data_IF_973818838112
#
_entry.id   IF_973818838112
#
_cell.length_a   1.000
_cell.length_b   1.000
_cell.length_c   1.000
_cell.angle_alpha   90.00
_cell.angle_beta   90.00
_cell.angle_gamma   90.00
#
_symmetry.space_group_name_H-M   'P 1'
#
loop_
_entity.id
_entity.type
_entity.pdbx_description
1 polymer ?
#
# COMPACT_ATOMS: atom_id res chain seq x y z
N UNK A 1 -10.25 20.62 17.82
CA UNK A 1 -9.64 21.93 17.42
C UNK A 1 -10.14 22.35 15.95
N UNK A 2 -9.94 23.09 15.21
CA UNK A 2 -10.65 23.86 14.37
C UNK A 2 -9.55 24.59 13.12
N UNK A 3 -10.00 23.92 11.92
CA UNK A 3 -8.78 24.20 10.73
C UNK A 3 -9.38 24.63 9.27
N UNK A 4 -9.31 25.09 8.24
CA UNK A 4 -9.84 25.27 7.10
C UNK A 4 -9.45 24.10 6.37
N UNK A 5 -10.61 23.74 5.43
CA UNK A 5 -9.89 23.34 4.22
C UNK A 5 -9.41 24.43 3.17
N UNK A 6 -8.74 23.72 2.06
CA UNK A 6 -8.49 24.04 1.20
C UNK A 6 -9.93 24.28 0.07
N UNK A 7 -9.52 24.63 -1.14
CA UNK A 7 -10.85 24.72 -1.90
C UNK A 7 -11.18 23.45 -2.65
N UNK A 8 -10.63 22.25 -2.46
CA UNK A 8 -10.79 21.38 -2.90
C UNK A 8 -11.25 20.30 -1.34
N UNK A 9 -11.72 21.35 -0.37
CA UNK A 9 -12.00 20.31 0.64
C UNK A 9 -11.29 19.52 1.32
N UNK A 10 -9.85 19.50 1.28
CA UNK A 10 -9.02 18.92 1.54
C UNK A 10 -8.54 19.41 3.31
N UNK A 11 -7.91 18.69 4.07
CA UNK A 11 -7.20 19.41 5.06
C UNK A 11 -5.87 18.74 5.29
N UNK A 12 -4.89 19.45 5.30
CA UNK A 12 -3.52 19.23 5.55
C UNK A 12 -3.50 19.28 6.81
N UNK A 13 -2.67 19.22 8.37
CA UNK A 13 -1.71 19.51 8.82
C UNK A 13 -1.45 18.75 9.90
N UNK A 14 -0.25 19.41 10.59
CA UNK A 14 0.35 17.99 11.53
C UNK A 14 0.03 18.05 12.77
N UNK A 15 -0.10 17.19 13.43
CA UNK A 15 -0.70 17.27 14.59
C UNK A 15 0.40 16.52 15.77
N UNK A 16 0.51 17.41 17.17
CA UNK A 16 1.91 16.46 17.94
C UNK A 16 0.83 15.65 19.19
N UNK A 17 1.31 14.97 19.29
CA UNK A 17 0.86 14.12 20.46
C UNK A 17 1.64 13.42 21.87
N UNK A 18 1.85 13.60 23.10
CA UNK A 18 2.40 13.16 23.90
C UNK A 18 2.34 11.93 23.66
N UNK A 19 3.53 10.92 24.03
CA UNK A 19 3.61 9.76 24.10
C UNK A 19 1.79 8.96 25.29
N UNK A 20 2.09 9.96 26.46
CA UNK A 20 0.75 9.15 27.35
C UNK A 20 -0.63 9.92 26.39
N UNK A 21 -1.04 10.61 25.53
CA UNK A 21 -1.98 10.80 24.87
C UNK A 21 -1.81 9.65 23.70
N UNK A 22 -1.10 9.47 23.03
CA UNK A 22 -1.03 7.85 22.19
C UNK A 22 -1.25 7.10 23.01
N UNK A 23 -0.77 6.47 23.93
CA UNK A 23 -1.37 5.45 24.72
C UNK A 23 -3.01 5.41 25.27
N UNK A 24 -3.26 6.78 25.78
CA UNK A 24 -5.03 6.78 26.16
C UNK A 24 -5.56 7.10 24.90
N UNK A 25 -5.07 7.10 23.89
CA UNK A 25 -6.40 7.23 22.58
C UNK A 25 -5.95 5.66 22.15
N UNK A 26 -4.91 4.98 22.26
CA UNK A 26 -4.65 3.73 21.70
C UNK A 26 -5.51 2.58 21.72
N UNK A 27 -6.20 2.37 20.62
CA UNK A 27 -7.34 1.16 19.97
C UNK A 27 -6.32 -0.05 19.53
N UNK A 28 -6.78 -1.46 19.52
CA UNK A 28 -6.48 -2.19 18.69
C UNK A 28 -6.79 -2.30 17.65
N UNK A 29 -5.72 -2.61 16.35
CA UNK A 29 -5.69 -2.52 15.04
C UNK A 29 -4.53 -2.28 14.48
N UNK A 30 -4.19 -3.22 13.41
CA UNK A 30 -2.61 -3.12 12.87
C UNK A 30 -1.94 -3.65 13.76
N UNK A 31 -0.56 -4.04 13.82
CA UNK A 31 0.54 -4.52 14.37
C UNK A 31 0.73 -3.71 15.44
N UNK A 32 0.69 -2.65 15.74
CA UNK A 32 0.62 -1.46 16.69
C UNK A 32 -0.16 -1.23 17.44
N UNK A 33 -1.31 -1.19 16.86
CA UNK A 33 -2.22 -0.66 17.03
C UNK A 33 -3.24 1.09 16.25
N UNK A 34 -3.83 1.63 16.50
CA UNK A 34 -4.38 2.53 16.01
C UNK A 34 -5.15 3.43 16.72
N UNK A 35 -5.46 5.00 16.43
CA UNK A 35 -5.93 6.17 16.84
C UNK A 35 -7.17 6.27 16.44
N UNK A 36 -8.32 6.20 16.46
CA UNK A 36 -9.13 6.91 15.78
C UNK A 36 -10.09 8.23 15.92
N UNK A 37 -9.76 8.72 14.81
CA UNK A 37 -10.14 10.57 15.22
C UNK A 37 -11.41 10.77 14.49
N UNK A 38 -11.96 12.00 14.78
CA UNK A 38 -13.70 12.46 13.83
C UNK A 38 -13.30 13.90 13.25
N UNK A 39 -13.38 14.02 12.53
CA UNK A 39 -13.71 15.31 11.57
C UNK A 39 -14.67 16.03 11.51
N UNK A 40 -15.31 16.90 11.71
CA UNK A 40 -16.89 17.56 11.57
C UNK A 40 -16.54 19.17 11.38
N UNK A 41 -17.61 19.76 10.67
CA UNK A 41 -17.80 20.88 9.52
C UNK A 41 -18.48 21.91 10.98
N UNK A 42 -17.20 23.04 11.30
CA UNK A 42 -18.97 23.92 11.85
C UNK A 42 -19.97 24.28 11.43
N UNK A 43 -20.76 24.35 11.65
CA UNK A 43 -22.39 24.66 11.77
C UNK A 43 -22.74 23.54 10.50
N UNK A 44 -22.77 22.41 10.49
CA UNK A 44 -23.12 21.41 9.59
C UNK A 44 -23.49 20.05 10.30
N UNK A 45 -24.32 19.62 9.26
CA UNK A 45 -24.20 18.30 10.22
C UNK A 45 -23.80 17.47 9.02
N UNK A 46 -22.03 17.38 9.25
CA UNK A 46 -21.26 16.28 8.29
C UNK A 46 -19.89 16.29 9.29
N UNK A 47 -19.93 14.79 8.96
CA UNK A 47 -19.15 13.97 9.94
C UNK A 47 -18.08 13.20 9.07
N UNK A 48 -16.96 12.81 9.59
CA UNK A 48 -16.16 12.07 8.73
C UNK A 48 -15.10 10.88 9.92
N UNK A 49 -14.84 10.16 9.61
CA UNK A 49 -14.02 9.62 10.81
C UNK A 49 -12.67 8.66 9.88
N UNK A 50 -11.61 8.52 10.69
CA UNK A 50 -10.78 8.23 10.42
C UNK A 50 -9.72 7.23 11.06
N UNK A 51 -8.70 6.71 10.56
CA UNK A 51 -7.62 6.11 11.59
C UNK A 51 -6.24 6.28 11.20
N UNK A 52 -5.54 6.20 12.53
CA UNK A 52 -3.91 6.84 11.77
C UNK A 52 -3.34 5.38 12.71
N UNK A 53 -3.14 4.70 11.88
CA UNK A 53 -1.92 3.14 12.43
C UNK A 53 -0.43 3.94 12.99
N UNK A 54 -0.10 3.38 13.95
CA UNK A 54 0.99 3.48 14.72
C UNK A 54 1.93 2.24 14.43
N UNK A 55 2.99 3.13 14.03
CA UNK A 55 4.31 2.54 13.50
C UNK A 55 5.52 2.88 14.23
N UNK A 56 5.99 2.12 15.08
CA UNK A 56 7.30 2.10 16.04
C UNK A 56 8.25 2.28 15.22
N UNK A 57 9.60 2.48 15.85
CA UNK A 57 11.03 2.28 14.92
C UNK A 57 11.32 1.34 15.03
N UNK A 58 11.10 0.01 15.71
CA UNK A 58 11.36 -0.80 15.24
C UNK A 58 10.17 -2.09 14.96
N UNK A 59 10.36 -3.69 14.12
CA UNK A 59 9.72 -4.28 14.18
C UNK A 59 9.66 -4.70 12.24
N UNK A 60 8.23 -5.27 11.85
CA UNK A 60 8.50 -5.80 10.38
C UNK A 60 7.42 -4.84 9.53
N UNK A 61 7.37 -4.28 8.48
CA UNK A 61 6.18 -3.37 7.71
C UNK A 61 6.13 -3.98 6.10
N UNK A 62 5.21 -4.93 5.79
CA UNK A 62 5.04 -5.54 5.02
C UNK A 62 4.01 -4.32 3.78
N UNK A 63 4.53 -3.51 2.85
CA UNK A 63 4.62 -2.57 2.08
C UNK A 63 3.94 -3.25 0.44
N UNK A 64 2.64 -3.23 0.43
CA UNK A 64 1.85 -3.83 -0.73
C UNK A 64 1.51 -3.20 -1.42
N UNK A 65 1.40 -2.95 -3.08
CA UNK A 65 0.72 -2.45 -3.92
C UNK A 65 -0.53 -3.06 -3.74
N UNK A 66 -1.81 -2.87 -4.60
CA UNK A 66 -2.93 -3.07 -4.38
C UNK A 66 -3.15 -4.28 -5.64
N UNK A 67 -2.77 -3.19 -6.85
CA UNK A 67 -3.55 -3.15 -8.35
C UNK A 67 -2.73 -4.20 -8.97
N UNK A 68 -3.46 -5.35 -9.52
CA UNK A 68 -2.60 -6.72 -9.75
C UNK A 68 -1.27 -7.50 -9.68
N UNK A 69 -1.83 -7.23 -7.72
CA UNK A 69 -0.94 -7.41 -6.82
C UNK A 69 -2.02 -8.06 -5.94
N UNK A 70 -2.93 -7.84 -5.36
CA UNK A 70 -3.48 -8.15 -3.97
C UNK A 70 -5.34 -8.43 -4.52
N UNK A 71 -5.82 -7.14 -5.46
CA UNK A 71 -6.45 -7.09 -6.55
C UNK A 71 -6.28 -7.48 -7.75
N UNK A 72 -7.00 -8.21 -8.51
CA UNK A 72 -6.99 -8.73 -10.03
C UNK A 72 -7.64 -7.14 -10.63
N UNK A 73 -7.20 -6.57 -11.55
CA UNK A 73 -7.58 -5.94 -12.11
C UNK A 73 -7.44 -5.59 -13.85
N UNK A 74 -6.64 -7.01 -14.24
CA UNK A 74 -6.40 -6.99 -15.83
C UNK A 74 -6.25 -5.47 -16.41
N UNK A 75 -4.55 -5.06 -16.45
CA UNK A 75 -4.58 -4.57 -17.00
C UNK A 75 -4.10 -4.45 -18.33
N UNK A 76 -4.78 -5.17 -18.74
CA UNK A 76 -4.78 -5.65 -20.55
C UNK A 76 -5.34 -4.59 -21.73
N UNK A 77 -5.98 -3.54 -20.87
CA UNK A 77 -6.98 -2.11 -22.04
C UNK A 77 -7.40 -1.06 -20.56
N UNK A 78 -7.08 -0.11 -20.90
CA UNK A 78 -7.35 1.40 -20.42
C UNK A 78 -8.50 1.49 -19.78
N UNK A 79 -9.86 0.45 -20.91
CA UNK A 79 -11.31 0.81 -20.54
C UNK A 79 -11.35 -0.14 -20.08
N UNK A 80 -10.95 -1.52 -19.48
CA UNK A 80 -11.28 -2.70 -18.95
C UNK A 80 -10.44 -2.05 -17.38
N UNK A 81 -9.69 -1.55 -17.24
CA UNK A 81 -9.14 -1.23 -15.99
C UNK A 81 -10.19 -0.28 -15.06
N UNK A 82 -10.37 1.19 -16.21
CA UNK A 82 -11.38 1.62 -15.45
C UNK A 82 -12.81 1.46 -15.20
N UNK A 83 -13.25 0.47 -16.12
CA UNK A 83 -14.62 -0.42 -15.52
C UNK A 83 -14.37 -1.46 -13.76
N UNK A 84 -13.31 -2.07 -14.52
CA UNK A 84 -13.11 -2.67 -13.56
C UNK A 84 -12.75 -2.53 -12.13
N UNK A 85 -11.78 -1.14 -12.38
CA UNK A 85 -11.89 -0.12 -10.55
C UNK A 85 -13.07 0.53 -10.65
N UNK A 86 -13.88 0.85 -11.08
CA UNK A 86 -15.30 1.55 -11.03
C UNK A 86 -16.66 0.55 -10.94
N UNK A 87 -16.41 -0.49 -11.08
CA UNK A 87 -17.54 -1.93 -10.44
C UNK A 87 -17.72 -1.95 -9.77
N UNK A 88 -16.94 -2.11 -8.51
CA UNK A 88 -16.91 -2.42 -7.71
C UNK A 88 -16.68 -3.67 -6.83
N UNK A 89 -16.55 -4.74 -8.20
CA UNK A 89 -16.50 -6.30 -7.39
C UNK A 89 -15.48 -6.71 -7.94
N UNK A 90 -14.48 -6.11 -7.21
CA UNK A 90 -13.33 -6.10 -7.24
C UNK A 90 -12.65 -7.72 -6.66
N UNK A 91 -11.77 -8.02 -7.52
CA UNK A 91 -11.51 -9.74 -7.14
C UNK A 91 -10.27 -10.16 -6.60
N UNK A 92 -9.61 -10.46 -5.30
CA UNK A 92 -8.97 -11.05 -4.55
C UNK A 92 -8.02 -11.97 -5.51
N UNK A 93 -6.69 -11.80 -5.57
CA UNK A 93 -5.66 -12.93 -5.58
C UNK A 93 -5.53 -14.22 -5.11
N UNK A 94 -6.21 -15.25 -5.00
CA UNK A 94 -6.30 -16.56 -4.24
C UNK A 94 -5.14 -16.85 -2.99
N UNK A 95 -5.60 -16.67 -1.96
CA UNK A 95 -4.75 -17.11 -0.74
C UNK A 95 -3.81 -15.73 -0.27
N UNK A 96 -3.63 -14.41 -0.98
CA UNK A 96 -3.47 -13.46 -0.12
C UNK A 96 -3.59 -13.00 1.07
N UNK A 97 -4.97 -12.71 0.87
CA UNK A 97 -5.40 -12.12 2.34
C UNK A 97 -4.65 -13.42 3.84
N UNK A 98 -4.80 -14.78 3.46
CA UNK A 98 -4.57 -15.89 4.68
C UNK A 98 -3.25 -15.81 4.76
N UNK A 99 -2.11 -15.47 3.51
CA UNK A 99 -0.97 -15.29 3.87
C UNK A 99 0.06 -14.23 3.96
N UNK A 100 -0.71 -12.97 4.34
CA UNK A 100 -1.07 -11.62 4.69
C UNK A 100 -1.61 -11.66 6.22
N UNK A 101 -2.52 -12.49 6.75
CA UNK A 101 -2.91 -12.43 8.09
C UNK A 101 -2.40 -13.48 8.96
N UNK A 102 -1.13 -14.69 8.27
CA UNK A 102 -0.30 -15.45 8.64
C UNK A 102 1.05 -14.15 9.29
N UNK A 103 1.50 -13.27 8.18
CA UNK A 103 2.54 -12.93 8.57
C UNK A 103 2.63 -11.63 9.20
N UNK A 104 0.72 -11.43 9.45
CA UNK A 104 0.62 -10.12 10.86
C UNK A 104 0.77 -10.87 12.16
N UNK A 105 0.01 -11.99 11.93
CA UNK A 105 0.24 -12.79 13.34
C UNK A 105 1.55 -13.22 13.97
N UNK A 106 2.56 -13.64 12.67
CA UNK A 106 3.64 -14.62 13.32
C UNK A 106 4.91 -12.90 13.70
N UNK A 107 4.41 -12.02 13.12
CA UNK A 107 5.48 -10.91 12.96
C UNK A 107 5.14 -9.06 13.82
N UNK A 108 3.84 -9.43 14.53
CA UNK A 108 3.56 -8.59 14.88
C UNK A 108 3.06 -7.41 13.79
N UNK A 109 3.31 -7.71 12.36
CA UNK A 109 3.57 -6.67 11.29
C UNK A 109 2.13 -5.80 11.00
N UNK A 110 3.25 -4.33 10.58
CA UNK A 110 2.39 -2.96 10.28
C UNK A 110 2.44 -3.49 8.83
N UNK A 111 1.20 -3.30 8.30
CA UNK A 111 0.45 -3.22 6.72
C UNK A 111 0.62 -1.60 6.26
N UNK A 112 0.75 -1.63 4.87
CA UNK A 112 0.99 0.05 4.69
C UNK A 112 0.24 -0.87 3.00
N UNK A 113 -0.64 -0.51 2.66
CA UNK A 113 -1.05 -0.40 1.49
C UNK A 113 -1.13 0.44 -0.14
N UNK A 114 -0.36 0.76 -1.00
CA UNK A 114 -0.11 1.48 -2.22
C UNK A 114 -0.91 1.41 -3.55
N UNK A 115 -1.61 2.16 -4.00
CA UNK A 115 -2.58 2.06 -5.33
C UNK A 115 -2.45 3.30 -5.84
N UNK A 116 -2.20 3.50 -6.82
CA UNK A 116 -2.41 4.14 -8.22
C UNK A 116 -3.78 4.97 -7.98
N UNK A 117 -5.17 4.17 -7.34
CA UNK A 117 -6.23 4.64 -7.36
C UNK A 117 -7.06 5.88 -6.69
N UNK A 118 -7.46 6.38 -7.37
CA UNK A 118 -8.20 8.26 -6.71
C UNK A 118 -8.68 7.54 -5.29
N UNK A 119 -7.85 8.45 -4.01
CA UNK A 119 -9.19 8.62 -2.44
C UNK A 119 -10.14 8.16 -2.40
N UNK A 120 -10.84 8.86 -3.57
CA UNK A 120 -12.52 9.09 -3.22
C UNK A 120 -12.96 7.52 -3.68
N UNK A 121 -12.19 6.98 -4.22
CA UNK A 121 -12.40 4.90 -4.28
C UNK A 121 -11.90 4.41 -3.03
N UNK A 122 -11.35 5.08 -1.85
CA UNK A 122 -10.92 4.35 -0.63
C UNK A 122 -12.54 4.08 0.01
N UNK A 123 -13.80 4.05 -0.12
CA UNK A 123 -14.72 3.57 0.89
C UNK A 123 -15.01 1.84 -0.05
N UNK A 124 -15.53 1.96 -1.51
CA UNK A 124 -15.04 0.67 -1.89
C UNK A 124 -13.49 -0.22 -1.79
N UNK A 125 -12.77 0.54 -1.71
CA UNK A 125 -11.47 -0.48 -1.28
C UNK A 125 -11.33 -1.26 0.21
N UNK A 126 -11.95 -0.57 1.33
CA UNK A 126 -12.42 -0.67 2.67
C UNK A 126 -12.92 -1.97 2.62
N UNK A 127 -14.48 -1.55 1.55
CA UNK A 127 -15.29 -2.95 1.72
C UNK A 127 -14.53 -4.33 1.36
N UNK A 128 -13.23 -4.21 0.23
CA UNK A 128 -12.73 -4.93 -0.23
C UNK A 128 -11.95 -5.63 0.78
N UNK A 129 -11.18 -4.87 1.21
CA UNK A 129 -10.49 -5.65 2.59
C UNK A 129 -11.09 -6.07 3.59
N UNK A 130 -12.15 -5.88 3.87
CA UNK A 130 -12.74 -6.20 5.41
C UNK A 130 -13.45 -7.33 4.43
N UNK A 131 -14.19 -7.56 3.19
CA UNK A 131 -15.07 -8.44 2.80
C UNK A 131 -14.38 -9.46 2.40
N UNK A 132 -12.55 -9.33 1.86
CA UNK A 132 -11.59 -10.41 1.64
C UNK A 132 -11.12 -11.01 3.12
N UNK A 133 -10.94 -9.99 3.67
CA UNK A 133 -10.37 -10.29 4.96
C UNK A 133 -9.05 -10.23 5.19
N UNK A 134 -8.44 -9.15 4.52
CA UNK A 134 -7.00 -8.68 4.77
C UNK A 134 -7.02 -8.25 6.14
N UNK A 135 -5.60 -8.00 7.00
CA UNK A 135 -5.24 -7.48 7.67
C UNK A 135 -5.36 -5.91 7.83
N UNK A 136 -5.39 -5.51 8.80
CA UNK A 136 -6.06 -3.77 8.78
C UNK A 136 -4.56 -3.02 8.49
N UNK A 137 -4.83 -2.06 7.52
CA UNK A 137 -3.59 -1.12 7.26
C UNK A 137 -3.64 0.19 7.15
N UNK A 138 -2.48 1.03 6.75
CA UNK A 138 -2.93 2.29 6.27
C UNK A 138 -2.71 2.29 4.79
N UNK A 139 -3.70 3.13 3.90
CA UNK A 139 -3.80 2.88 3.04
C UNK A 139 -3.17 3.85 1.81
N UNK A 140 -2.43 4.26 1.24
CA UNK A 140 -1.79 5.20 0.42
C UNK A 140 -2.15 5.42 -0.60
N UNK A 141 -2.85 6.62 -1.36
CA UNK A 141 -4.12 6.54 -2.31
C UNK A 141 -3.92 7.73 -2.70
N UNK A 142 -3.87 8.30 -4.43
CA UNK A 142 -3.47 9.13 -4.71
C UNK A 142 -4.65 10.36 -4.74
N UNK A 143 -4.60 11.63 -4.78
CA UNK A 143 -5.54 12.65 -4.59
C UNK A 143 -5.90 12.78 -6.24
N UNK A 144 -7.20 12.88 -6.41
CA UNK A 144 -7.74 13.42 -8.07
C UNK A 144 -8.61 14.23 -7.69
N UNK A 145 -8.74 14.82 -8.60
CA UNK A 145 -10.04 16.20 -9.30
C UNK A 145 -10.57 15.47 -10.59
N UNK A 146 -12.17 15.22 -10.41
CA UNK A 146 -12.58 15.27 -11.26
C UNK A 146 -12.48 16.11 -12.83
N UNK A 147 -11.53 17.01 -12.65
CA UNK A 147 -11.16 18.10 -13.65
C UNK A 147 -10.11 17.64 -14.47
N UNK A 148 -9.29 16.53 -14.09
CA UNK A 148 -8.23 16.09 -14.62
C UNK A 148 -8.79 15.23 -16.13
N UNK A 149 -8.02 16.08 -17.01
CA UNK A 149 -9.04 15.26 -18.19
C UNK A 149 -8.66 13.80 -18.73
N UNK A 150 -8.00 13.40 -18.51
CA UNK A 150 -7.35 12.08 -19.17
C UNK A 150 -6.94 10.94 -17.78
N UNK A 151 -7.80 10.14 -16.99
CA UNK A 151 -8.26 9.32 -16.45
C UNK A 151 -7.12 8.20 -16.75
N UNK A 152 -6.97 8.04 -17.92
CA UNK A 152 -6.03 6.84 -18.37
C UNK A 152 -4.50 7.19 -18.38
N UNK A 153 -3.72 8.29 -18.40
CA UNK A 153 -2.33 9.22 -18.55
C UNK A 153 -2.97 9.05 -16.89
N UNK A 154 -3.42 9.37 -15.98
CA UNK A 154 -3.18 9.39 -14.71
C UNK A 154 -2.90 8.21 -13.82
N UNK A 155 -3.62 6.79 -14.33
CA UNK A 155 -3.07 5.72 -13.64
C UNK A 155 -1.33 4.91 -14.35
N UNK A 156 -0.64 5.39 -15.48
CA UNK A 156 0.49 5.40 -15.87
C UNK A 156 1.37 6.80 -15.91
N UNK A 157 0.88 7.54 -15.01
CA UNK A 157 1.83 8.91 -15.29
C UNK A 157 3.11 8.70 -14.42
N UNK A 158 4.06 9.53 -14.64
CA UNK A 158 5.02 9.47 -13.97
C UNK A 158 4.96 10.63 -12.58
N UNK A 159 3.68 11.10 -12.31
CA UNK A 159 3.28 11.20 -10.79
C UNK A 159 3.20 9.89 -9.81
N UNK A 160 2.75 9.20 -10.24
CA UNK A 160 2.44 7.96 -9.80
C UNK A 160 3.86 7.41 -8.65
N UNK A 161 4.92 7.41 -9.70
CA UNK A 161 6.10 6.52 -9.54
C UNK A 161 6.60 7.69 -8.52
N UNK A 162 6.65 8.80 -8.13
CA UNK A 162 6.79 9.90 -7.62
C UNK A 162 6.36 9.45 -5.92
N UNK A 163 5.21 9.41 -6.02
CA UNK A 163 4.25 9.72 -5.50
C UNK A 163 4.45 7.91 -4.32
N UNK A 164 4.97 7.09 -4.89
CA UNK A 164 4.73 5.80 -3.96
C UNK A 164 6.26 5.62 -3.68
N UNK A 165 7.34 5.85 -4.61
CA UNK A 165 8.68 6.36 -4.14
C UNK A 165 8.50 7.19 -2.85
N UNK A 166 7.66 8.24 -2.83
CA UNK A 166 8.22 8.96 -1.28
C UNK A 166 6.99 8.62 -0.23
N UNK A 167 6.03 7.51 -0.26
CA UNK A 167 5.63 6.73 0.67
C UNK A 167 6.57 6.04 1.24
N UNK A 168 7.21 5.21 0.39
CA UNK A 168 8.47 4.31 0.90
C UNK A 168 9.52 5.24 1.41
N UNK A 169 9.94 6.25 0.75
CA UNK A 169 10.82 7.08 1.60
C UNK A 169 10.77 7.58 3.21
N UNK A 170 9.66 8.24 2.23
CA UNK A 170 8.54 8.73 3.99
C UNK A 170 8.88 7.20 5.49
N UNK A 171 8.37 6.11 5.35
CA UNK A 171 8.23 4.93 5.81
C UNK A 171 9.80 4.64 6.04
N UNK A 172 11.35 4.95 5.55
CA UNK A 172 12.57 4.42 5.83
C UNK A 172 12.88 5.57 6.29
N UNK A 173 12.36 6.76 6.32
CA UNK A 173 13.38 7.93 7.05
C UNK A 173 12.53 8.30 8.29
N UNK A 174 11.38 7.57 8.52
CA UNK A 174 10.62 8.35 9.84
C UNK A 174 11.23 6.84 10.70
N UNK A 175 11.69 5.80 10.35
CA UNK A 175 11.64 4.93 11.47
C UNK A 175 13.16 4.35 11.49
N UNK A 176 13.70 3.47 12.56
CA UNK A 176 15.31 3.76 13.26
C UNK A 176 15.85 2.20 12.31
N UNK A 177 15.32 1.22 13.10
CA UNK A 177 15.90 -0.16 12.86
C UNK A 177 14.49 -0.81 12.23
N UNK A 178 13.48 -0.77 11.58
CA UNK A 178 12.43 -1.39 10.85
C UNK A 178 12.86 -1.60 9.87
N UNK A 179 12.51 -3.14 9.76
CA UNK A 179 12.23 -4.10 8.48
C UNK A 179 11.40 -4.18 7.33
N UNK A 180 11.68 -3.98 5.93
CA UNK A 180 10.64 -4.00 5.25
C UNK A 180 10.81 -5.02 4.38
N UNK A 181 9.22 -5.81 3.99
CA UNK A 181 9.21 -6.58 3.02
C UNK A 181 7.70 -5.61 1.97
N UNK A 182 8.60 -6.01 0.45
CA UNK A 182 8.02 -5.16 -0.34
C UNK A 182 7.10 -6.02 -1.15
N UNK A 183 5.74 -5.83 -1.73
CA UNK A 183 4.90 -6.70 -2.59
C UNK A 183 4.65 -5.73 -3.87
N UNK A 184 4.48 -6.76 -4.75
CA UNK A 184 4.37 -5.90 -6.01
C UNK A 184 3.98 -6.08 -7.63
N UNK A 185 3.88 -6.11 -8.01
CA UNK A 185 3.47 -6.75 -9.76
C UNK A 185 4.40 -6.39 -11.12
N UNK A 186 4.46 -7.37 -11.63
CA UNK A 186 5.53 -6.62 -12.74
C UNK A 186 5.08 -6.12 -13.49
N UNK A 187 3.55 -6.00 -13.69
CA UNK A 187 3.27 -4.86 -15.21
C UNK A 187 3.52 -3.46 -14.66
N UNK A 188 3.13 -3.16 -13.55
CA UNK A 188 3.62 -1.98 -13.05
C UNK A 188 5.43 -1.99 -13.00
N UNK A 189 5.41 -0.35 -12.42
CA UNK A 189 6.75 0.15 -12.44
C UNK A 189 7.62 -0.24 -10.36
N UNK A 190 6.81 -1.30 -10.12
CA UNK A 190 7.08 -1.79 -8.73
C UNK A 190 8.68 -2.04 -8.64
N UNK A 191 8.93 -3.32 -9.73
CA UNK A 191 10.31 -3.78 -9.82
C UNK A 191 11.84 -2.91 -9.85
N UNK A 192 11.20 -1.53 -10.67
CA UNK A 192 12.44 -0.49 -10.65
C UNK A 192 12.18 0.36 -9.80
N UNK A 193 11.29 0.48 -8.82
CA UNK A 193 11.32 1.53 -7.27
C UNK A 193 12.09 0.62 -6.54
N UNK A 194 11.44 -0.91 -6.60
CA UNK A 194 12.16 -1.84 -5.19
C UNK A 194 13.36 -1.99 -5.41
N UNK A 195 13.86 -1.74 -6.67
CA UNK A 195 15.42 -1.85 -7.08
C UNK A 195 16.46 -1.02 -6.54
N UNK A 196 15.94 0.55 -6.76
CA UNK A 196 16.09 2.07 -6.55
C UNK A 196 16.37 1.96 -4.82
N UNK A 197 15.04 1.22 -4.27
CA UNK A 197 14.90 1.38 -2.61
C UNK A 197 16.14 0.53 -2.35
N UNK A 198 16.05 -0.57 -2.82
CA UNK A 198 16.80 -1.70 -1.79
C UNK A 198 18.84 -1.32 -2.14
N UNK A 199 19.00 -0.65 -3.53
CA UNK A 199 20.14 -0.26 -3.92
C UNK A 199 20.43 1.13 -2.32
N UNK A 200 19.27 1.91 -2.27
CA UNK A 200 19.41 3.07 -0.92
C UNK A 200 19.65 2.18 0.71
N UNK A 201 18.94 1.39 0.45
CA UNK A 201 18.86 0.78 2.39
C UNK A 201 18.71 -1.24 2.24
N UNK A 202 19.83 -1.52 1.58
CA UNK A 202 19.78 -2.67 1.60
C UNK A 202 19.62 -3.90 2.67
N UNK A 203 20.25 -3.34 3.61
CA UNK A 203 19.69 -3.85 5.20
C UNK A 203 18.61 -3.56 5.88
N UNK A 204 17.77 -2.86 5.12
CA UNK A 204 16.25 -2.24 5.81
C UNK A 204 15.26 -3.01 4.91
N UNK A 205 16.01 -3.71 4.31
CA UNK A 205 14.99 -4.77 2.87
C UNK A 205 15.31 -5.99 2.97
N UNK A 206 14.25 -7.22 3.89
CA UNK A 206 14.56 -8.37 4.32
C UNK A 206 14.04 -9.15 2.44
N UNK A 207 12.90 -8.66 2.15
CA UNK A 207 12.65 -9.39 0.95
C UNK A 207 11.47 -8.45 -0.01
N UNK A 208 12.03 -8.82 -1.35
CA UNK A 208 10.87 -8.50 -2.22
C UNK A 208 9.95 -9.24 -2.85
N UNK A 209 8.58 -9.33 -3.00
CA UNK A 209 8.10 -10.25 -3.94
C UNK A 209 7.19 -9.37 -5.04
N UNK A 210 7.41 -9.88 -6.49
CA UNK A 210 7.09 -9.56 -6.85
C UNK A 210 5.85 -10.68 -7.88
N UNK A 211 4.94 -10.18 -7.96
CA UNK A 211 3.71 -10.76 -8.99
C UNK A 211 3.01 -10.75 -10.36
N UNK A 212 3.44 -12.33 -11.02
CA UNK A 212 3.85 -12.25 -12.01
C UNK A 212 2.78 -13.31 -12.99
N UNK A 213 1.98 -13.65 -13.86
CA UNK A 213 1.74 -14.87 -14.60
C UNK A 213 2.54 -16.21 -14.72
N UNK A 214 1.79 -16.65 -14.82
CA UNK A 214 2.37 -18.24 -15.09
C UNK A 214 2.75 -17.67 -16.93
N UNK A 215 3.91 -18.17 -16.79
CA UNK A 215 5.02 -18.33 -18.51
C UNK A 215 5.03 -17.09 -18.54
N UNK A 216 4.86 -15.51 -17.96
CA UNK A 216 5.22 -14.45 -18.33
C UNK A 216 6.76 -14.59 -18.61
N UNK A 217 7.40 -15.05 -19.67
CA UNK A 217 8.74 -14.86 -20.01
C UNK A 217 9.11 -13.46 -20.23
N UNK A 218 8.55 -12.58 -20.74
CA UNK A 218 8.73 -10.81 -20.57
C UNK A 218 9.18 -10.63 -19.93
N UNK A 219 8.24 -11.22 -18.56
CA UNK A 219 8.27 -10.25 -16.93
C UNK A 219 9.19 -10.98 -16.29
N UNK A 220 9.32 -12.48 -16.66
CA UNK A 220 11.15 -12.54 -16.05
C UNK A 220 12.01 -11.94 -16.19
N UNK A 221 12.45 -11.79 -17.81
CA UNK A 221 13.52 -11.16 -18.00
C UNK A 221 13.87 -9.85 -17.81
N UNK A 222 13.18 -8.93 -17.65
CA UNK A 222 12.63 -7.44 -17.25
C UNK A 222 13.13 -7.89 -15.47
N UNK A 223 12.39 -8.86 -14.70
CA UNK A 223 12.99 -9.15 -13.41
C UNK A 223 14.76 -9.16 -13.30
N UNK A 224 14.88 -10.01 -13.84
CA UNK A 224 16.27 -10.38 -14.46
C UNK A 224 17.64 -9.20 -14.31
N UNK A 225 16.80 -8.54 -15.38
CA UNK A 225 17.06 -7.42 -15.34
C UNK A 225 17.69 -6.25 -14.55
N UNK A 226 16.38 -5.95 -14.26
CA UNK A 226 16.21 -4.99 -13.44
C UNK A 226 16.91 -5.63 -11.60
N UNK A 227 16.94 -6.78 -11.33
CA UNK A 227 17.68 -6.87 -10.31
C UNK A 227 18.95 -7.83 -10.25
N UNK A 228 19.42 -7.49 -10.94
CA UNK A 228 20.32 -8.10 -11.83
C UNK A 228 21.65 -8.14 -10.27
N UNK A 229 21.50 -6.63 -9.51
CA UNK A 229 22.58 -6.45 -8.91
C UNK A 229 22.12 -6.66 -7.59
N UNK A 230 20.54 -7.30 -7.63
CA UNK A 230 19.94 -7.92 -6.07
C UNK A 230 19.85 -9.11 -5.63
N UNK A 231 21.16 -9.48 -4.89
CA UNK A 231 20.98 -10.99 -4.34
C UNK A 231 19.83 -11.76 -4.21
N UNK A 232 20.09 -13.15 -5.33
CA UNK A 232 18.64 -13.48 -5.88
C UNK A 232 18.03 -14.21 -4.66
N UNK A 233 18.13 -14.13 -3.48
CA UNK A 233 17.66 -14.64 -2.09
C UNK A 233 16.98 -13.50 -1.52
N UNK A 234 16.92 -12.25 -1.81
CA UNK A 234 16.35 -11.53 -1.59
C UNK A 234 14.84 -10.63 -2.94
N UNK A 235 14.63 -11.51 -3.62
CA UNK A 235 13.34 -11.49 -4.19
C UNK A 235 12.84 -12.88 -4.57
N UNK A 236 11.53 -12.73 -5.14
CA UNK A 236 10.83 -13.74 -5.65
C UNK A 236 10.54 -13.49 -6.22
N UNK A 237 9.32 -14.21 -7.12
CA UNK A 237 8.11 -14.31 -7.56
C UNK A 237 6.98 -14.94 -7.21
N UNK A 238 5.88 -14.93 -7.44
CA UNK A 238 4.83 -15.50 -6.89
C UNK A 238 3.45 -15.45 -8.02
N UNK A 239 2.07 -15.88 -8.40
CA UNK A 239 1.18 -16.09 -9.02
C UNK A 239 -0.27 -15.99 -8.02
N UNK A 240 -0.14 -16.46 -6.83
CA UNK A 240 -1.16 -16.61 -5.89
C UNK A 240 -0.34 -16.44 -4.24
N UNK A 241 -0.89 -16.39 -3.49
CA UNK A 241 -0.87 -16.06 -1.66
C UNK A 241 -0.21 -17.90 -1.42
N UNK A 242 -0.28 -19.20 -1.94
CA UNK A 242 -0.05 -19.83 -1.75
C UNK A 242 1.43 -20.05 -1.58
N UNK A 243 2.42 -19.62 -3.51
CA UNK A 243 3.87 -19.45 -3.60
C UNK A 243 4.58 -18.97 -2.72
N UNK A 244 3.98 -18.50 -1.89
CA UNK A 244 4.90 -17.19 -0.72
C UNK A 244 4.90 -18.28 0.63
N UNK A 245 6.35 -17.63 0.82
CA UNK A 245 6.76 -18.24 1.96
C UNK A 245 6.03 -18.28 3.16
N UNK A 246 5.30 -19.05 3.93
CA UNK A 246 5.18 -18.36 5.43
C UNK A 246 6.31 -18.02 6.30
N UNK A 247 7.39 -18.67 6.38
CA UNK A 247 8.42 -17.86 7.32
C UNK A 247 9.26 -16.56 5.85
N UNK A 248 9.31 -15.90 6.39
CA UNK A 248 10.03 -14.69 5.36
C UNK A 248 11.51 -14.37 5.64
N UNK A 249 11.97 -14.99 6.86
CA UNK A 249 13.29 -14.33 7.51
C UNK A 249 13.98 -15.62 7.80
#
# INVERSE_FOLDING_TARGET
>A
MCTKTDDEGRLKNTFKMTNQEVELFRQTGGGNGKIVFQASVRNKNLKGTGEIFLCDDHGVTFISDIDDTIKITEVTSSTQTLINTFSGDFKAVEGMSEIYCHWQQEYNATFAYLTASSDQLYPFLREFFDREGFPTGSAHMRHFTWLDSNYITFFMSSSYMKKKTETLEMFLQNTRDRTFVLLGDVFQKDPDIYASVYAQYPDRIAKIFIRKYDNDVVGQERLETVFKDIPRHKWATFEKGSDLSRNVF
#
